data_IF_110805920032
#
_entry.id   IF_110805920032
#
_cell.length_a   1.000
_cell.length_b   1.000
_cell.length_c   1.000
_cell.angle_alpha   90.00
_cell.angle_beta   90.00
_cell.angle_gamma   90.00
#
_symmetry.space_group_name_H-M   'P 1'
#
loop_
_entity.id
_entity.type
_entity.pdbx_description
1 polymer ?
#
# COMPACT_ATOMS: atom_id res chain seq x y z
N UNK A 1 9.38 -5.47 27.00
CA UNK A 1 8.41 -4.80 25.97
C UNK A 1 8.78 -5.18 24.43
N UNK A 2 8.38 -6.18 24.27
CA UNK A 2 8.53 -6.59 22.77
C UNK A 2 8.25 -5.45 21.97
N UNK A 3 9.08 -4.50 20.86
CA UNK A 3 8.13 -3.59 19.86
C UNK A 3 7.60 -4.51 19.14
N UNK A 4 6.01 -4.74 18.91
CA UNK A 4 5.62 -4.98 17.67
C UNK A 4 5.91 -4.44 16.21
N UNK A 5 6.68 -4.64 15.38
CA UNK A 5 7.10 -4.65 14.05
C UNK A 5 5.68 -4.73 13.36
N UNK A 6 5.48 -3.52 12.78
CA UNK A 6 4.19 -3.17 11.85
C UNK A 6 4.77 -3.81 10.96
N UNK A 7 3.75 -4.43 10.37
CA UNK A 7 3.98 -5.55 8.62
C UNK A 7 3.16 -4.56 7.92
N UNK A 8 4.10 -4.55 6.43
CA UNK A 8 3.85 -3.99 5.71
C UNK A 8 3.16 -4.74 4.43
N UNK A 9 2.22 -4.85 3.74
CA UNK A 9 1.86 -5.65 2.69
C UNK A 9 1.92 -5.02 1.44
N UNK A 10 3.05 -5.26 0.97
CA UNK A 10 3.05 -4.26 -0.50
C UNK A 10 1.82 -4.75 -1.54
N UNK A 11 0.65 -3.90 -2.19
CA UNK A 11 -0.59 -3.90 -2.22
C UNK A 11 -0.98 -3.06 -3.60
N UNK A 12 0.31 -2.41 -4.27
CA UNK A 12 -0.38 -1.24 -5.49
C UNK A 12 1.02 -0.72 -5.64
N UNK A 13 1.20 -1.22 -6.71
CA UNK A 13 2.37 -0.47 -7.90
C UNK A 13 2.08 -0.36 -8.73
N UNK A 14 2.20 0.38 -9.88
CA UNK A 14 2.75 0.42 -11.35
C UNK A 14 4.15 -0.27 -11.59
N UNK A 15 4.65 -0.92 -10.69
CA UNK A 15 6.03 -1.78 -11.32
C UNK A 15 5.60 -3.09 -10.57
N UNK A 16 4.98 -3.35 -9.84
CA UNK A 16 4.31 -4.69 -9.91
C UNK A 16 4.79 -5.91 -10.79
N UNK A 17 5.09 -5.58 -12.26
CA UNK A 17 5.15 -6.67 -12.49
C UNK A 17 6.98 -5.94 -13.70
N UNK A 18 6.54 -4.81 -13.56
CA UNK A 18 8.25 -4.35 -14.14
C UNK A 18 9.19 -4.89 -13.83
N UNK A 19 9.65 -5.02 -15.20
CA UNK A 19 11.43 -5.96 -15.76
C UNK A 19 12.55 -4.93 -16.22
N UNK A 20 13.54 -5.21 -15.65
CA UNK A 20 15.00 -4.64 -15.94
C UNK A 20 14.90 -5.06 -17.71
N UNK A 21 14.96 -3.84 -18.25
CA UNK A 21 14.76 -3.60 -19.76
C UNK A 21 13.53 -2.76 -20.44
N UNK A 22 12.62 -3.09 -19.54
CA UNK A 22 11.37 -2.03 -19.97
C UNK A 22 11.65 -0.62 -19.73
N UNK A 23 10.62 0.16 -20.58
CA UNK A 23 10.42 1.58 -20.63
C UNK A 23 10.92 2.03 -18.97
N UNK A 24 11.63 3.12 -19.04
CA UNK A 24 11.74 3.53 -16.88
C UNK A 24 9.78 3.68 -17.02
N UNK A 25 9.15 3.40 -16.12
CA UNK A 25 7.95 4.12 -15.52
C UNK A 25 8.48 4.79 -13.93
N UNK A 26 8.02 6.09 -13.72
CA UNK A 26 8.01 6.36 -12.77
C UNK A 26 7.23 5.70 -11.55
N UNK A 27 7.81 5.18 -10.15
CA UNK A 27 7.13 4.07 -9.83
C UNK A 27 6.27 4.80 -8.74
N UNK A 28 4.92 4.05 -8.23
CA UNK A 28 4.38 4.99 -7.70
C UNK A 28 3.78 3.36 -6.72
N UNK A 29 3.54 3.48 -5.72
CA UNK A 29 3.12 2.78 -4.50
C UNK A 29 2.34 3.18 -3.60
N UNK A 30 0.98 2.19 -2.98
CA UNK A 30 0.44 2.23 -1.85
C UNK A 30 0.61 0.62 -1.24
N UNK A 31 0.64 0.97 0.02
CA UNK A 31 1.11 -0.30 0.90
C UNK A 31 0.16 -0.48 2.26
N UNK A 32 -0.02 -1.54 3.10
CA UNK A 32 -0.95 -1.12 3.80
C UNK A 32 -0.62 -1.93 5.21
N UNK A 33 -0.97 -1.28 6.52
CA UNK A 33 -0.20 -2.42 7.05
C UNK A 33 -2.17 -2.31 8.04
N UNK A 34 -2.45 -3.58 8.16
CA UNK A 34 -3.38 -3.48 9.28
C UNK A 34 -3.20 -3.41 10.90
N UNK A 35 -2.06 -4.52 11.12
CA UNK A 35 -1.57 -4.55 12.55
C UNK A 35 -0.31 -3.75 12.90
N UNK A 36 -0.18 -3.36 14.19
CA UNK A 36 -1.04 -3.08 14.99
C UNK A 36 -2.15 -1.44 14.59
N UNK A 37 -3.24 -2.26 15.40
CA UNK A 37 -3.96 -0.87 15.36
C UNK A 37 -3.61 0.50 15.77
N UNK A 38 -3.85 1.73 14.97
CA UNK A 38 -4.31 1.66 13.76
C UNK A 38 -3.93 1.39 12.94
N UNK A 39 -4.69 1.07 11.56
CA UNK A 39 -3.77 1.08 10.34
C UNK A 39 -3.68 1.86 10.12
N UNK A 40 -2.36 1.52 8.95
CA UNK A 40 -1.63 2.63 7.86
C UNK A 40 -1.60 2.41 6.71
N UNK A 41 -1.27 3.38 5.99
CA UNK A 41 -0.95 3.19 4.88
C UNK A 41 0.13 4.00 4.59
N UNK A 42 1.12 3.17 3.42
CA UNK A 42 2.55 3.87 3.08
C UNK A 42 1.89 4.28 1.71
N UNK A 43 2.15 5.93 1.43
CA UNK A 43 1.86 5.94 -0.40
C UNK A 43 3.57 6.70 -0.36
N UNK A 44 4.22 6.60 -1.80
CA UNK A 44 5.18 6.97 -2.17
C UNK A 44 5.48 7.39 -3.89
N UNK A 45 6.46 7.82 -4.23
CA UNK A 45 6.78 7.58 -5.10
C UNK A 45 8.31 7.66 -5.12
N UNK A 46 8.98 7.31 -7.15
CA UNK A 46 10.19 7.69 -7.10
C UNK A 46 10.91 8.49 -8.05
N UNK A 47 11.37 9.57 -6.85
CA UNK A 47 11.68 10.42 -7.47
C UNK A 47 13.43 10.77 -7.79
N UNK A 48 13.71 10.13 -9.52
CA UNK A 48 14.71 9.92 -9.74
C UNK A 48 15.64 8.95 -9.14
N UNK A 49 16.93 9.66 -8.25
CA UNK A 49 17.34 9.00 -7.14
C UNK A 49 17.11 8.57 -5.77
N UNK A 50 15.88 8.82 -5.58
CA UNK A 50 15.57 8.62 -4.25
C UNK A 50 14.13 8.30 -4.48
N UNK A 51 13.45 7.83 -3.34
CA UNK A 51 11.77 7.49 -2.83
C UNK A 51 11.61 8.36 -2.17
N UNK A 52 10.12 9.24 -2.17
CA UNK A 52 9.64 10.23 -0.80
C UNK A 52 8.05 9.55 -0.93
N UNK A 53 8.12 9.12 0.30
CA UNK A 53 7.24 8.61 0.84
C UNK A 53 6.30 8.95 2.36
N UNK A 54 5.35 8.71 2.54
CA UNK A 54 5.14 9.30 4.14
C UNK A 54 4.03 8.01 4.38
N UNK A 55 3.83 7.65 5.54
CA UNK A 55 3.15 6.92 6.50
C UNK A 55 1.94 8.01 7.09
N UNK A 56 0.73 7.39 6.25
CA UNK A 56 -0.33 8.24 7.15
C UNK A 56 -1.53 7.21 7.74
N UNK A 57 -2.40 8.01 8.42
CA UNK A 57 -3.94 7.21 8.69
C UNK A 57 -4.61 6.80 7.38
N UNK A 58 -5.45 5.73 7.48
CA UNK A 58 -6.53 5.75 6.46
C UNK A 58 -7.56 6.55 6.30
N UNK A 59 -7.67 7.60 6.92
CA UNK A 59 -8.55 9.00 6.85
C UNK A 59 -8.06 9.62 6.00
N UNK A 60 -7.04 10.13 6.15
CA UNK A 60 -5.81 10.83 5.01
C UNK A 60 -5.57 10.20 3.80
N UNK A 61 -5.31 9.44 3.94
CA UNK A 61 -5.25 7.77 2.86
C UNK A 61 -6.49 8.56 1.29
N UNK A 62 -7.57 8.40 2.52
CA UNK A 62 -8.75 8.57 1.79
C UNK A 62 -8.97 9.95 1.26
N UNK A 63 -8.72 10.61 1.48
CA UNK A 63 -8.73 12.37 0.89
C UNK A 63 -8.36 12.31 -0.06
N UNK A 64 -8.76 13.61 -1.11
CA UNK A 64 -8.65 13.97 -2.13
C UNK A 64 -7.28 14.14 -2.55
N UNK A 65 -6.01 14.45 -1.73
CA UNK A 65 -4.94 14.65 -1.23
C UNK A 65 -3.90 13.43 -2.32
N UNK A 66 -4.63 12.35 -2.01
CA UNK A 66 -4.19 11.18 -2.57
C UNK A 66 -4.47 10.30 -3.56
N UNK A 67 -5.44 10.94 -4.36
CA UNK A 67 -5.72 10.84 -5.74
C UNK A 67 -5.25 9.64 -6.85
N UNK A 68 -4.14 11.21 -7.40
CA UNK A 68 -3.45 10.72 -8.10
C UNK A 68 -2.65 9.70 -7.79
N UNK A 69 -1.97 9.46 -6.89
CA UNK A 69 -1.25 8.73 -6.03
C UNK A 69 -1.89 6.87 -6.12
N UNK A 70 -2.85 6.91 -6.32
CA UNK A 70 -4.10 5.57 -5.74
C UNK A 70 -4.01 5.37 -7.36
N UNK A 71 -4.31 6.20 -8.41
CA UNK A 71 -4.25 6.04 -9.51
C UNK A 71 -3.46 5.10 -10.61
N UNK A 72 -2.30 5.67 -9.94
CA UNK A 72 -1.38 6.03 -10.42
C UNK A 72 -0.06 4.78 -10.20
N UNK A 73 -0.68 4.12 -9.05
CA UNK A 73 -0.42 2.96 -8.15
C UNK A 73 -0.76 1.45 -8.23
N UNK A 74 -2.21 2.14 -9.39
CA UNK A 74 -3.15 1.22 -9.51
C UNK A 74 -3.87 0.74 -7.91
N UNK A 75 -3.82 1.41 -7.13
CA UNK A 75 -4.70 0.92 -5.90
C UNK A 75 -5.83 1.20 -5.69
N UNK A 76 -7.06 1.62 -7.03
CA UNK A 76 -8.32 2.05 -6.40
C UNK A 76 -9.25 0.62 -6.11
N UNK A 77 -8.55 -0.68 -6.22
CA UNK A 77 -8.95 -1.73 -5.43
C UNK A 77 -8.99 -1.68 -3.79
N UNK A 78 -7.93 -0.97 -3.22
CA UNK A 78 -8.11 -0.97 -1.95
C UNK A 78 -8.82 -0.15 -1.29
N UNK A 79 -9.53 0.90 -1.81
CA UNK A 79 -10.08 2.45 -1.79
C UNK A 79 -11.39 1.54 -0.68
N UNK A 80 -12.02 0.22 -0.99
CA UNK A 80 -13.58 0.01 -0.61
C UNK A 80 -12.85 -0.71 0.82
N UNK A 81 -11.75 -1.34 1.14
CA UNK A 81 -11.12 -1.68 2.45
C UNK A 81 -10.75 -0.54 3.27
N UNK A 82 -10.49 0.53 2.65
CA UNK A 82 -9.69 1.60 3.55
C UNK A 82 -10.87 2.26 4.41
N UNK A 83 -12.30 2.20 3.31
CA UNK A 83 -13.28 3.05 3.84
C UNK A 83 -13.89 1.86 5.08
N UNK A 84 -14.05 1.05 4.82
CA UNK A 84 -14.50 -0.30 5.75
C UNK A 84 -13.60 0.16 7.22
N UNK A 85 -12.24 0.58 7.33
CA UNK A 85 -11.73 0.49 8.34
C UNK A 85 -11.86 1.89 8.45
N UNK A 86 -12.13 2.92 8.25
CA UNK A 86 -12.64 4.22 8.37
C UNK A 86 -14.21 4.07 9.04
N UNK A 87 -14.57 3.50 8.60
CA UNK A 87 -16.32 3.15 9.15
C UNK A 87 -16.64 2.57 10.70
N UNK A 88 -15.09 2.08 10.78
CA UNK A 88 -14.71 1.39 11.76
C UNK A 88 -14.91 -0.19 11.30
N UNK A 89 -14.98 -0.95 10.51
CA UNK A 89 -15.19 -2.30 10.59
C UNK A 89 -13.66 -2.60 10.45
N UNK A 90 -13.99 -4.13 10.56
CA UNK A 90 -12.36 -4.60 10.26
C UNK A 90 -11.85 -5.54 8.96
N UNK A 91 -10.47 -5.14 8.89
CA UNK A 91 -10.26 -5.43 7.26
C UNK A 91 -9.10 -6.41 7.83
N UNK A 92 -8.57 -7.66 7.71
CA UNK A 92 -7.57 -8.41 8.28
C UNK A 92 -6.69 -8.47 7.02
N UNK A 93 -5.19 -9.07 7.17
CA UNK A 93 -4.43 -9.14 6.37
C UNK A 93 -4.85 -10.08 5.55
N UNK A 94 -5.35 -11.20 5.51
CA UNK A 94 -5.78 -12.63 4.94
C UNK A 94 -6.61 -12.06 3.92
N UNK A 95 -7.69 -11.14 3.96
CA UNK A 95 -8.68 -10.78 3.88
C UNK A 95 -7.97 -9.75 2.02
N UNK A 96 -6.70 -9.17 2.29
CA UNK A 96 -6.33 -8.24 1.60
C UNK A 96 -5.11 -9.41 0.82
N UNK A 97 -4.61 -10.09 1.36
CA UNK A 97 -3.91 -10.94 0.64
C UNK A 97 -4.50 -11.68 -0.34
N UNK A 98 -5.89 -12.39 0.13
CA UNK A 98 -6.75 -13.54 -0.49
C UNK A 98 -7.44 -12.26 -1.95
N UNK A 99 -7.63 -11.30 -1.65
CA UNK A 99 -8.03 -10.13 -3.00
C UNK A 99 -6.62 -10.16 -3.92
N UNK A 100 -5.45 -9.44 -3.44
CA UNK A 100 -4.02 -9.89 -3.96
C UNK A 100 -3.71 -10.49 -4.86
N UNK A 101 -3.79 -12.43 -4.34
CA UNK A 101 -3.43 -13.43 -5.30
C UNK A 101 -4.75 -13.41 -6.46
N UNK A 102 -6.02 -12.90 -5.97
CA UNK A 102 -7.22 -13.39 -7.01
C UNK A 102 -6.93 -11.99 -7.80
N UNK A 103 -6.23 -10.96 -7.89
CA UNK A 103 -5.77 -9.54 -8.91
C UNK A 103 -4.36 -10.45 -9.29
N UNK A 104 -3.81 -10.78 -9.04
CA UNK A 104 -1.91 -10.88 -9.18
C UNK A 104 -1.50 -11.90 -9.92
N UNK A 105 -1.91 -13.63 -9.14
CA UNK A 105 -2.17 -14.93 -9.23
C UNK A 105 -0.85 -15.32 -8.03
N UNK A 106 -0.55 -14.24 -7.43
CA UNK A 106 0.61 -14.18 -6.11
C UNK A 106 0.24 -13.78 -4.84
N UNK A 107 1.26 -14.02 -4.28
CA UNK A 107 1.09 -13.32 -2.75
C UNK A 107 1.55 -11.67 -2.87
N UNK A 108 1.36 -10.66 -2.06
CA UNK A 108 2.28 -9.91 -1.78
C UNK A 108 3.38 -9.93 -1.26
N UNK A 109 4.38 -9.09 -1.26
CA UNK A 109 5.21 -9.01 -0.42
C UNK A 109 5.21 -8.43 0.60
N UNK A 110 5.96 -8.83 1.47
CA UNK A 110 5.66 -8.18 3.13
C UNK A 110 7.33 -7.60 3.54
N UNK A 111 6.99 -6.38 3.97
CA UNK A 111 8.49 -5.68 4.72
C UNK A 111 7.99 -5.45 6.28
N UNK A 112 8.89 -5.71 7.07
CA UNK A 112 9.32 -5.47 8.44
C UNK A 112 9.74 -4.14 8.41
N UNK A 113 9.19 -2.92 9.05
CA UNK A 113 9.83 -1.90 9.04
C UNK A 113 10.11 -1.35 7.84
N UNK A 114 8.71 -0.60 7.10
CA UNK A 114 9.17 1.00 6.33
C UNK A 114 9.73 1.93 6.53
N UNK A 115 10.61 2.01 6.56
CA UNK A 115 11.35 3.80 6.67
C UNK A 115 10.23 4.54 4.99
N UNK A 116 9.83 5.36 5.42
CA UNK A 116 8.88 6.11 4.55
C UNK A 116 10.47 7.21 3.94
#
# INVERSE_FOLDING_TARGET
>A
MTSQHRRWLQLASNRLFWKVGEPYLYPFYVDVSVEPAPAEVAIGEGVTFSAVGTTTSVAEALSDKWVEHFDHAEAGWLRPYLQRILDGGTVTEDELIAHFVRLHGREPEVAVDRQA
#
